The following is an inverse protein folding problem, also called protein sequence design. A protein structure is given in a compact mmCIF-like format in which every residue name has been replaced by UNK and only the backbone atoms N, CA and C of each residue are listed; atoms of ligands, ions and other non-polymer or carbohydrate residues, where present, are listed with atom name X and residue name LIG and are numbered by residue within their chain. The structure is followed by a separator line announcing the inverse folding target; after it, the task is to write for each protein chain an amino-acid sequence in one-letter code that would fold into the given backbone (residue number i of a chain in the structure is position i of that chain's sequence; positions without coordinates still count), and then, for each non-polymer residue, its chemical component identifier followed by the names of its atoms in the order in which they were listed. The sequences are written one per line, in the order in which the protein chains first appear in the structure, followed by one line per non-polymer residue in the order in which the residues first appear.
data_IF_179473266759
#
_entry.id   IF_179473266759
#
_cell.length_a   1.000
_cell.length_b   1.000
_cell.length_c   1.000
_cell.angle_alpha   90.00
_cell.angle_beta   90.00
_cell.angle_gamma   90.00
#
_symmetry.space_group_name_H-M   'P 1'
#
loop_
_entity.id
_entity.type
_entity.pdbx_description
1 polymer ?
#
# COMPACT_ATOMS: atom_id res chain seq x y z
N UNK A 1 46.48 39.37 4.12
CA UNK A 1 45.82 39.21 5.14
C UNK A 1 44.31 38.14 4.88
N UNK A 2 44.33 37.01 4.71
CA UNK A 2 42.93 36.37 4.68
C UNK A 2 43.33 35.32 5.60
N UNK A 3 42.58 35.65 6.76
CA UNK A 3 42.21 34.26 7.89
C UNK A 3 40.96 33.40 7.09
N UNK A 4 40.59 31.88 7.67
CA UNK A 4 41.34 31.03 8.55
C UNK A 4 40.49 30.01 8.24
N UNK A 5 40.97 29.26 8.79
CA UNK A 5 40.11 27.47 9.38
C UNK A 5 38.61 27.66 9.41
N UNK A 6 38.06 26.17 8.65
CA UNK A 6 37.42 25.09 9.40
C UNK A 6 36.47 25.95 10.85
N UNK A 7 35.38 25.12 10.91
CA UNK A 7 34.39 24.51 12.14
C UNK A 7 33.22 23.84 11.33
N UNK A 8 32.70 23.09 12.08
CA UNK A 8 31.89 21.75 11.87
C UNK A 8 30.18 21.83 12.56
N UNK A 9 29.71 20.95 11.71
CA UNK A 9 28.73 20.98 12.21
C UNK A 9 28.10 20.36 13.31
N UNK A 10 27.76 20.76 14.46
CA UNK A 10 26.90 19.65 15.49
C UNK A 10 25.56 19.85 15.33
N UNK A 11 25.10 18.53 15.22
CA UNK A 11 23.44 17.99 15.49
C UNK A 11 23.25 16.93 16.94
N UNK A 12 23.43 17.41 17.63
CA UNK A 12 22.60 16.75 18.85
C UNK A 12 21.81 17.55 19.84
N UNK A 13 20.78 16.37 20.26
CA UNK A 13 19.77 17.03 21.38
C UNK A 13 18.32 16.86 20.82
N UNK A 14 17.40 16.03 20.66
CA UNK A 14 16.45 16.08 20.96
C UNK A 14 15.33 14.38 21.05
N UNK A 15 16.18 13.95 22.27
CA UNK A 15 15.06 12.82 22.58
C UNK A 15 15.76 12.56 24.55
N UNK A 16 14.72 13.74 25.25
CA UNK A 16 14.50 13.29 26.50
C UNK A 16 13.57 12.68 26.69
N UNK A 17 13.61 11.75 27.94
CA UNK A 17 12.62 10.92 28.24
C UNK A 17 11.89 11.65 29.28
N UNK A 18 10.86 11.33 30.07
CA UNK A 18 10.31 11.95 31.41
C UNK A 18 10.92 10.52 32.46
N UNK A 19 11.22 11.10 33.16
CA UNK A 19 11.13 10.28 34.62
C UNK A 19 9.89 9.82 35.39
N UNK A 20 9.48 8.62 35.89
CA UNK A 20 8.39 8.32 36.61
C UNK A 20 8.85 7.99 37.82
N UNK A 21 8.40 8.88 38.66
CA UNK A 21 8.19 8.61 40.40
C UNK A 21 7.53 7.31 40.72
N UNK A 22 8.45 6.46 41.31
CA UNK A 22 7.66 5.28 42.61
C UNK A 22 7.43 6.11 43.59
N UNK A 23 6.24 5.68 44.49
CA UNK A 23 6.87 5.63 46.01
C UNK A 23 6.38 4.39 46.33
N UNK A 24 7.02 3.70 46.92
CA UNK A 24 7.64 2.38 48.13
C UNK A 24 6.00 1.97 48.76
N UNK A 25 6.00 0.33 48.80
CA UNK A 25 5.50 -0.01 49.73
C UNK A 25 5.94 -1.28 50.21
N UNK A 26 6.97 -1.90 51.07
CA UNK A 26 7.53 -3.24 51.42
C UNK A 26 6.57 -4.13 52.53
N UNK A 27 6.95 -5.25 52.06
CA UNK A 27 6.99 -6.33 53.44
C UNK A 27 5.06 -7.00 53.55
N UNK A 28 4.79 -8.02 53.95
CA UNK A 28 5.68 -9.42 53.89
C UNK A 28 4.60 -10.15 54.17
N UNK A 29 4.42 -11.83 53.83
CA UNK A 29 4.83 -12.76 54.86
C UNK A 29 4.21 -14.18 53.70
N UNK A 30 4.69 -15.35 53.36
CA UNK A 30 4.55 -16.49 53.55
C UNK A 30 3.13 -17.67 53.25
N UNK A 31 3.55 -18.64 52.50
CA UNK A 31 2.92 -20.02 52.43
C UNK A 31 2.23 -21.25 52.87
N UNK A 32 1.97 -22.05 52.61
CA UNK A 32 1.11 -22.71 51.92
C UNK A 32 0.91 -24.29 52.64
N UNK A 33 -0.29 -24.71 51.97
CA UNK A 33 -1.26 -26.43 51.81
C UNK A 33 -1.96 -26.47 51.14
N UNK A 34 -1.66 -27.54 50.57
CA UNK A 34 -2.60 -28.93 49.87
C UNK A 34 -4.22 -29.25 50.07
N UNK A 35 -4.91 -29.84 50.02
CA UNK A 35 -5.47 -31.17 49.27
C UNK A 35 -7.31 -31.27 49.19
N UNK A 36 -7.62 -31.70 48.17
CA UNK A 36 -8.36 -32.62 47.20
C UNK A 36 -9.52 -33.21 48.21
N UNK A 37 -10.95 -32.70 47.70
CA UNK A 37 -12.19 -33.50 47.33
C UNK A 37 -13.06 -33.09 45.77
N UNK A 38 -12.62 -33.95 44.74
CA UNK A 38 -13.11 -35.00 44.59
C UNK A 38 -15.24 -34.29 44.31
N UNK A 39 -15.75 -34.51 42.97
CA UNK A 39 -15.49 -36.17 42.02
C UNK A 39 -16.57 -35.14 40.82
N UNK A 40 -16.44 -35.24 39.52
CA UNK A 40 -17.17 -35.68 38.04
C UNK A 40 -18.42 -34.60 37.84
N UNK A 41 -18.56 -33.98 36.62
CA UNK A 41 -19.54 -33.86 36.03
C UNK A 41 -19.21 -32.49 34.88
N UNK A 42 -19.57 -33.49 33.03
CA UNK A 42 -19.53 -33.09 32.18
C UNK A 42 -18.58 -31.98 31.41
N UNK A 43 -17.90 -32.58 30.35
CA UNK A 43 -17.08 -31.73 29.57
C UNK A 43 -18.42 -31.19 28.23
N UNK A 44 -18.36 -30.14 28.12
CA UNK A 44 -19.08 -29.56 27.10
C UNK A 44 -18.29 -28.58 26.09
N UNK A 45 -17.93 -28.85 25.27
CA UNK A 45 -18.27 -28.43 24.05
C UNK A 45 -17.33 -27.29 23.66
N UNK A 46 -15.79 -27.37 23.20
CA UNK A 46 -15.44 -26.16 22.23
C UNK A 46 -14.88 -27.19 20.58
N UNK A 47 -16.25 -26.69 20.04
CA UNK A 47 -15.28 -26.41 18.38
C UNK A 47 -16.03 -25.64 17.56
N UNK A 48 -15.40 -25.22 16.87
CA UNK A 48 -15.37 -24.08 16.21
C UNK A 48 -16.26 -24.52 14.80
N UNK A 49 -17.38 -23.61 14.33
CA UNK A 49 -17.80 -24.42 13.08
C UNK A 49 -17.60 -23.89 11.76
N UNK A 50 -16.57 -25.08 11.67
CA UNK A 50 -16.44 -24.96 9.96
C UNK A 50 -15.94 -26.18 9.09
N UNK A 51 -16.77 -27.40 9.93
CA UNK A 51 -16.44 -28.78 9.23
C UNK A 51 -17.74 -29.56 9.26
N UNK A 52 -18.70 -29.17 8.87
CA UNK A 52 -19.94 -29.93 8.94
C UNK A 52 -20.58 -29.81 7.45
N UNK A 53 -19.88 -29.59 6.04
CA UNK A 53 -20.06 -29.60 4.86
C UNK A 53 -19.14 -30.46 3.66
N UNK A 54 -18.94 -31.92 4.37
CA UNK A 54 -18.23 -32.56 3.55
C UNK A 54 -19.00 -33.95 3.63
N UNK A 55 -19.71 -34.38 3.88
CA UNK A 55 -20.48 -35.90 4.25
C UNK A 55 -21.82 -36.59 3.60
N UNK A 56 -22.37 -35.11 2.71
CA UNK A 56 -23.95 -35.70 2.10
C UNK A 56 -23.38 -35.22 0.26
N UNK A 57 -22.48 -35.51 -0.32
CA UNK A 57 -22.31 -36.19 -0.99
C UNK A 57 -22.27 -37.29 -1.96
N UNK A 58 -22.52 -38.47 -1.69
CA UNK A 58 -22.19 -39.99 -1.93
C UNK A 58 -23.38 -40.84 -1.82
N UNK A 59 -24.23 -40.45 -2.52
CA UNK A 59 -25.93 -41.50 -2.13
C UNK A 59 -26.83 -41.05 -3.23
N UNK A 60 -26.93 -41.25 -4.52
CA UNK A 60 -27.88 -41.06 -5.06
C UNK A 60 -27.25 -41.01 -6.83
N UNK A 61 -26.93 -42.20 -7.47
CA UNK A 61 -26.76 -42.25 -8.75
C UNK A 61 -28.16 -43.40 -9.39
N UNK A 62 -29.12 -42.38 -9.97
CA UNK A 62 -29.86 -43.22 -11.33
C UNK A 62 -30.02 -42.34 -12.12
N UNK A 63 -29.98 -42.64 -13.85
CA UNK A 63 -30.12 -41.74 -14.78
C UNK A 63 -31.73 -41.73 -15.46
N UNK A 64 -32.12 -40.86 -15.61
CA UNK A 64 -33.52 -39.90 -15.89
C UNK A 64 -33.73 -40.24 -17.63
N UNK A 65 -33.65 -40.80 -18.46
CA UNK A 65 -33.64 -41.06 -19.44
C UNK A 65 -34.91 -40.60 -20.85
N UNK A 66 -34.81 -39.23 -21.22
CA UNK A 66 -36.41 -38.61 -22.16
C UNK A 66 -35.35 -38.80 -23.65
N UNK A 67 -35.96 -39.33 -24.45
CA UNK A 67 -35.86 -39.53 -25.25
C UNK A 67 -37.18 -38.60 -26.75
N UNK A 68 -36.40 -37.80 -27.23
CA UNK A 68 -37.02 -37.15 -29.08
C UNK A 68 -38.37 -37.33 -29.05
N UNK A 69 -39.23 -36.05 -29.21
CA UNK A 69 -39.25 -36.08 -31.10
C UNK A 69 -40.24 -34.92 -31.26
N UNK A 70 -39.79 -33.70 -31.79
CA UNK A 70 -40.67 -33.12 -32.86
C UNK A 70 -40.27 -32.22 -33.63
N UNK A 71 -39.86 -32.24 -34.61
CA UNK A 71 -38.78 -31.66 -35.72
C UNK A 71 -40.13 -30.58 -36.21
N UNK A 72 -39.60 -29.74 -36.27
CA UNK A 72 -39.49 -28.13 -36.58
C UNK A 72 -38.33 -27.32 -36.84
N UNK A 73 -38.44 -26.68 -38.07
CA UNK A 73 -37.00 -26.52 -38.88
C UNK A 73 -35.81 -25.63 -38.68
N UNK A 74 -34.68 -25.62 -39.58
CA UNK A 74 -33.92 -24.20 -39.12
C UNK A 74 -33.81 -23.44 -40.20
N UNK A 75 -34.33 -22.02 -39.57
CA UNK A 75 -33.94 -20.75 -39.81
C UNK A 75 -33.13 -19.47 -39.14
N UNK A 76 -32.23 -19.29 -39.60
CA UNK A 76 -31.24 -18.17 -38.84
C UNK A 76 -31.62 -17.64 -37.83
N UNK A 77 -30.43 -18.12 -36.36
CA UNK A 77 -30.45 -17.22 -35.84
C UNK A 77 -28.70 -17.14 -35.75
N UNK A 78 -28.04 -16.41 -36.72
CA UNK A 78 -26.98 -16.00 -36.64
C UNK A 78 -27.30 -14.66 -35.67
N UNK A 79 -27.01 -14.11 -34.64
CA UNK A 79 -26.95 -13.05 -33.75
C UNK A 79 -26.35 -12.79 -32.63
N UNK A 80 -24.97 -12.19 -32.09
CA UNK A 80 -24.39 -12.33 -30.93
C UNK A 80 -23.92 -12.89 -29.74
N UNK A 81 -23.18 -13.62 -30.23
CA UNK A 81 -21.92 -13.85 -28.66
C UNK A 81 -21.47 -12.61 -28.36
N UNK A 82 -22.36 -11.59 -27.50
CA UNK A 82 -21.67 -10.92 -26.55
C UNK A 82 -21.63 -11.60 -25.57
N UNK A 83 -20.04 -11.58 -25.12
CA UNK A 83 -19.84 -12.37 -24.19
C UNK A 83 -19.81 -11.05 -23.20
N UNK A 84 -21.01 -11.69 -22.02
CA UNK A 84 -21.27 -10.99 -21.43
C UNK A 84 -19.47 -10.77 -20.39
N UNK A 85 -18.51 -9.98 -19.84
CA UNK A 85 -18.04 -10.03 -19.36
C UNK A 85 -18.47 -9.96 -17.98
N UNK A 86 -18.11 -10.91 -17.07
CA UNK A 86 -18.63 -10.48 -15.32
C UNK A 86 -17.97 -9.69 -14.99
N UNK A 87 -19.07 -8.50 -14.86
CA UNK A 87 -18.41 -7.09 -14.15
C UNK A 87 -18.19 -7.70 -12.51
N UNK A 88 -17.22 -8.40 -12.09
CA UNK A 88 -16.63 -8.26 -10.74
C UNK A 88 -16.73 -6.68 -10.74
N UNK A 89 -17.57 -6.27 -9.27
CA UNK A 89 -17.65 -4.49 -8.68
C UNK A 89 -16.08 -4.90 -7.98
N UNK A 90 -15.17 -4.05 -9.08
CA UNK A 90 -13.71 -3.94 -8.42
C UNK A 90 -13.64 -2.97 -7.56
N UNK A 91 -14.43 -3.26 -5.96
CA UNK A 91 -13.89 -1.82 -4.98
C UNK A 91 -12.46 -1.72 -4.93
N UNK A 92 -11.89 -0.96 -5.98
CA UNK A 92 -11.10 -0.39 -5.94
C UNK A 92 -11.00 1.37 -5.02
N UNK A 93 -9.88 1.05 -4.27
CA UNK A 93 -9.90 2.61 -3.04
C UNK A 93 -9.02 3.64 -4.19
N UNK A 94 -10.31 4.96 -4.74
CA UNK A 94 -10.06 5.94 -5.48
C UNK A 94 -9.62 7.28 -4.59
N UNK A 95 -8.99 8.07 -5.01
CA UNK A 95 -8.34 9.07 -4.34
C UNK A 95 -9.48 10.00 -3.62
N UNK A 96 -9.52 10.93 -2.83
CA UNK A 96 -10.68 11.41 -2.34
C UNK A 96 -10.79 13.18 -2.36
N UNK A 97 -9.17 13.29 -3.27
CA UNK A 97 -9.00 14.81 -3.92
C UNK A 97 -9.66 14.78 -4.92
N UNK A 98 -10.57 15.89 -5.50
CA UNK A 98 -11.12 16.10 -6.72
C UNK A 98 -10.83 17.51 -7.38
N UNK A 99 -10.65 17.52 -8.66
CA UNK A 99 -10.04 18.85 -8.82
C UNK A 99 -10.41 20.36 -8.44
N UNK A 100 -9.93 20.42 -8.03
CA UNK A 100 -10.57 21.97 -7.30
C UNK A 100 -9.59 22.87 -8.33
N UNK A 101 -10.31 24.08 -8.53
CA UNK A 101 -10.02 25.30 -9.72
C UNK A 101 -8.57 25.86 -9.05
N UNK A 102 -7.60 26.07 -9.75
CA UNK A 102 -6.63 26.95 -9.30
C UNK A 102 -5.20 25.71 -8.96
N UNK A 103 -5.42 24.09 -9.02
CA UNK A 103 -4.51 23.31 -8.99
C UNK A 103 -3.64 23.48 -10.07
N UNK A 104 -2.33 23.95 -9.98
CA UNK A 104 -1.32 23.42 -10.81
C UNK A 104 -1.14 22.14 -11.43
N UNK A 105 -1.16 21.70 -12.91
CA UNK A 105 -1.26 20.48 -13.49
C UNK A 105 0.29 20.60 -14.44
N UNK A 106 0.93 19.21 -14.25
CA UNK A 106 1.71 18.55 -15.32
C UNK A 106 1.18 16.66 -15.90
N UNK A 107 1.34 17.22 -16.85
CA UNK A 107 1.15 15.41 -17.81
C UNK A 107 0.19 15.45 -17.46
N UNK A 108 -0.99 15.95 -17.38
CA UNK A 108 -2.19 15.65 -17.10
C UNK A 108 -2.65 15.22 -15.19
N UNK A 109 -1.98 15.11 -14.66
CA UNK A 109 -1.69 15.39 -12.93
C UNK A 109 -1.83 16.49 -12.20
N UNK A 110 -2.54 16.39 -11.61
CA UNK A 110 -2.76 17.71 -10.37
C UNK A 110 -1.47 18.00 -9.21
N UNK A 111 -0.70 18.72 -9.06
CA UNK A 111 0.14 19.05 -8.11
C UNK A 111 -0.35 18.71 -7.18
N UNK A 112 -1.18 18.25 -6.55
CA UNK A 112 -1.38 18.63 -4.77
C UNK A 112 -0.76 18.30 -3.23
N UNK A 113 -1.46 19.19 -3.11
CA UNK A 113 -0.54 19.62 -1.93
C UNK A 113 0.58 18.96 -0.66
N UNK A 114 1.29 19.35 -0.38
CA UNK A 114 2.04 17.53 0.62
C UNK A 114 2.20 18.75 1.78
N UNK A 115 2.25 17.80 3.02
CA UNK A 115 2.66 18.11 4.54
C UNK A 115 3.99 17.31 4.33
N UNK A 116 4.99 18.39 3.78
CA UNK A 116 6.49 17.47 3.57
C UNK A 116 7.67 18.73 3.92
N UNK A 117 8.59 18.37 4.64
CA UNK A 117 9.80 19.01 4.66
C UNK A 117 10.68 18.85 3.24
N UNK A 118 10.67 18.02 2.66
CA UNK A 118 10.89 17.93 1.44
C UNK A 118 11.47 19.25 0.25
N UNK A 119 12.13 19.47 -0.14
CA UNK A 119 12.01 20.85 -1.06
C UNK A 119 11.26 19.94 -2.53
N UNK A 120 10.33 20.59 -3.05
CA UNK A 120 10.05 20.80 -4.67
C UNK A 120 8.54 21.42 -4.51
N UNK A 121 8.12 21.39 -6.10
CA UNK A 121 7.30 22.31 -6.44
C UNK A 121 5.84 21.71 -5.77
N UNK A 122 5.27 21.19 -5.55
CA UNK A 122 4.06 20.79 -4.50
C UNK A 122 3.99 22.16 -3.53
N UNK A 123 2.49 22.68 -3.49
CA UNK A 123 2.26 23.10 -2.48
C UNK A 123 2.26 23.21 -0.94
N UNK A 124 2.26 23.76 -0.15
CA UNK A 124 2.36 23.63 1.27
C UNK A 124 1.13 23.28 1.61
N UNK A 125 0.78 22.11 2.45
CA UNK A 125 -0.49 21.40 3.11
C UNK A 125 -0.10 21.95 4.48
N UNK A 126 -1.36 22.08 5.27
CA UNK A 126 -1.10 21.41 6.70
C UNK A 126 -1.14 20.38 6.91
N UNK A 127 -0.21 20.48 8.30
CA UNK A 127 0.36 19.17 8.82
C UNK A 127 -0.66 18.43 9.39
N UNK A 128 -1.65 18.49 9.79
CA UNK A 128 -2.96 18.45 10.51
C UNK A 128 -3.95 17.57 8.99
N UNK A 129 -4.04 17.78 8.12
CA UNK A 129 -4.55 17.36 7.01
C UNK A 129 -3.84 16.06 6.36
N UNK A 130 -4.77 15.61 5.89
CA UNK A 130 -4.55 14.11 5.17
C UNK A 130 -4.03 14.91 3.70
N UNK A 131 -2.85 14.47 2.80
CA UNK A 131 -2.26 14.54 1.40
C UNK A 131 -2.35 13.04 1.24
N UNK A 132 -2.43 13.40 -0.22
CA UNK A 132 -2.67 11.97 -1.05
C UNK A 132 -1.08 10.75 -0.77
N UNK A 133 -0.14 10.83 -0.22
CA UNK A 133 1.03 10.04 0.88
C UNK A 133 0.02 9.34 1.59
N UNK A 134 -0.41 10.10 2.54
CA UNK A 134 -1.05 9.11 3.54
C UNK A 134 -2.33 8.17 2.98
N UNK A 135 -3.13 9.08 1.94
CA UNK A 135 -3.89 8.24 0.87
C UNK A 135 -3.54 6.65 0.43
N UNK A 136 -2.19 6.93 -0.43
CA UNK A 136 -1.83 5.80 -0.99
C UNK A 136 -0.87 4.82 0.01
N UNK A 137 -0.53 5.14 1.21
CA UNK A 137 0.01 4.39 1.91
C UNK A 137 -1.24 3.53 2.67
N UNK A 138 -2.68 4.57 2.87
CA UNK A 138 -3.70 3.69 3.87
C UNK A 138 -4.05 2.83 2.61
N UNK A 139 -4.33 2.88 1.30
CA UNK A 139 -4.77 2.02 0.45
C UNK A 139 -4.28 1.21 -0.08
N UNK A 140 -2.70 1.35 0.14
CA UNK A 140 -1.98 0.50 -0.45
C UNK A 140 -2.52 -1.27 -0.72
N UNK A 141 -2.82 -1.83 0.75
CA UNK A 141 -2.63 -3.08 0.78
C UNK A 141 -3.82 -3.48 0.13
N UNK A 142 -4.88 -2.84 0.29
CA UNK A 142 -6.37 -2.96 -0.92
C UNK A 142 -5.75 -3.21 -2.36
N UNK A 143 -5.85 -1.87 -2.38
CA UNK A 143 -4.92 -1.69 -4.14
C UNK A 143 -3.91 -2.22 -4.86
N UNK A 144 -3.11 -2.93 -3.87
CA UNK A 144 -1.82 -3.69 -4.45
C UNK A 144 -2.50 -5.04 -5.43
N UNK A 145 -3.54 -5.73 -5.39
CA UNK A 145 -3.78 -6.61 -5.55
C UNK A 145 -4.70 -6.67 -6.91
N UNK A 146 -4.90 -5.30 -7.53
CA UNK A 146 -5.85 -5.27 -8.71
C UNK A 146 -4.49 -5.24 -9.73
N UNK A 147 -5.26 -5.68 -11.06
CA UNK A 147 -4.73 -5.69 -12.11
C UNK A 147 -5.45 -4.57 -13.26
N UNK A 148 -6.41 -4.21 -12.73
CA UNK A 148 -6.80 -2.78 -13.42
C UNK A 148 -7.47 -1.98 -12.56
N UNK A 149 -7.64 -0.57 -12.80
CA UNK A 149 -7.28 0.48 -12.21
C UNK A 149 -8.23 1.47 -12.66
N UNK A 150 -9.68 1.91 -12.67
CA UNK A 150 -10.82 2.44 -13.74
C UNK A 150 -10.34 4.00 -13.15
N UNK A 151 -9.92 4.65 -13.87
CA UNK A 151 -9.81 6.19 -13.30
C UNK A 151 -10.95 7.07 -13.48
N UNK A 152 -11.06 7.66 -12.28
CA UNK A 152 -12.44 8.62 -11.81
C UNK A 152 -12.31 9.65 -11.29
N UNK A 153 -10.69 10.09 -10.73
CA UNK A 153 -10.21 11.64 -10.92
C UNK A 153 -8.64 11.54 -11.87
N UNK A 154 -8.38 12.75 -12.07
CA UNK A 154 -6.64 13.39 -12.03
C UNK A 154 -5.75 13.02 -10.98
N UNK A 155 -6.05 12.77 -9.60
CA UNK A 155 -6.03 12.58 -8.47
C UNK A 155 -5.34 10.58 -8.39
N UNK A 156 -6.35 10.46 -9.01
CA UNK A 156 -6.29 8.55 -8.90
C UNK A 156 -4.77 8.10 -9.79
N UNK A 157 -4.56 9.37 -10.70
CA UNK A 157 -2.92 9.04 -11.48
C UNK A 157 -1.78 8.92 -10.66
N UNK A 158 -1.97 9.87 -9.72
CA UNK A 158 -1.14 9.87 -8.65
C UNK A 158 -1.24 8.88 -7.70
N UNK A 159 -2.39 8.36 -7.28
CA UNK A 159 -2.46 7.39 -6.26
C UNK A 159 -2.04 5.60 -6.79
N UNK A 160 -2.11 5.95 -8.18
CA UNK A 160 -1.78 4.46 -9.55
C UNK A 160 0.04 4.88 -9.09
N UNK A 161 0.51 5.87 -9.19
CA UNK A 161 1.64 6.13 -9.11
C UNK A 161 2.29 5.65 -7.99
N UNK A 162 2.00 6.11 -6.64
CA UNK A 162 2.35 6.30 -5.40
C UNK A 162 2.02 4.51 -5.13
N UNK A 163 1.10 3.95 -5.68
CA UNK A 163 1.00 2.64 -4.96
C UNK A 163 1.68 1.73 -5.69
N UNK A 164 2.23 1.72 -7.13
CA UNK A 164 3.41 1.07 -7.88
C UNK A 164 4.97 1.70 -6.67
N UNK A 165 5.10 3.33 -6.14
CA UNK A 165 6.26 3.26 -5.79
C UNK A 165 6.54 2.74 -4.42
N UNK A 166 5.14 2.30 -3.93
CA UNK A 166 5.23 1.79 -2.56
C UNK A 166 5.82 -0.08 -3.08
N UNK A 167 4.95 -0.40 -3.57
CA UNK A 167 5.74 -1.70 -4.13
C UNK A 167 7.19 -2.06 -4.09
N UNK A 168 7.48 -1.43 -5.27
CA UNK A 168 8.82 -1.01 -5.48
C UNK A 168 10.03 -0.63 -4.42
N UNK A 169 9.47 0.35 -3.50
CA UNK A 169 10.00 0.29 -2.08
C UNK A 169 10.09 -0.48 -1.35
N UNK A 170 8.56 -1.41 -1.08
CA UNK A 170 8.85 -2.99 -0.28
C UNK A 170 9.97 -3.87 -0.24
N UNK A 171 10.19 -3.95 -2.13
CA UNK A 171 10.95 -4.70 -2.81
C UNK A 171 12.47 -4.54 -2.64
N UNK A 172 12.76 -2.97 -2.57
CA UNK A 172 14.16 -2.76 -2.34
C UNK A 172 14.09 -3.13 -0.71
N UNK A 173 13.70 -2.85 0.28
CA UNK A 173 13.19 -3.35 1.84
C UNK A 173 13.65 -4.86 2.07
N UNK A 174 13.08 -5.68 1.06
CA UNK A 174 13.55 -6.81 1.15
C UNK A 174 14.66 -7.53 1.21
N UNK A 175 14.87 -8.06 2.47
CA UNK A 175 16.15 -8.20 3.08
C UNK A 175 16.67 -7.22 3.79
N UNK A 176 16.08 -6.49 4.45
CA UNK A 176 16.90 -5.45 4.98
C UNK A 176 16.45 -5.87 6.35
N UNK A 177 17.78 -6.17 6.83
CA UNK A 177 17.14 -6.97 8.34
C UNK A 177 17.05 -5.79 9.73
N UNK A 178 17.52 -4.62 9.78
CA UNK A 178 17.73 -3.79 10.14
C UNK A 178 17.07 -2.59 9.98
N UNK A 179 16.67 -1.58 10.76
CA UNK A 179 15.82 -0.16 10.26
C UNK A 179 17.12 0.71 9.93
N UNK A 180 18.34 0.47 10.30
CA UNK A 180 19.66 1.12 9.56
C UNK A 180 19.66 1.17 8.20
N UNK A 181 19.94 -0.12 7.84
CA UNK A 181 19.92 -0.26 6.70
C UNK A 181 18.66 -0.54 5.98
N UNK A 182 17.32 -0.54 6.28
CA UNK A 182 16.07 -0.31 5.21
C UNK A 182 16.30 1.35 5.42
N UNK A 183 16.15 2.20 6.01
CA UNK A 183 16.61 3.75 6.00
C UNK A 183 17.59 4.15 4.87
N UNK A 184 18.62 3.60 4.98
CA UNK A 184 19.78 3.71 3.75
C UNK A 184 19.12 3.69 2.14
N UNK A 185 18.77 2.38 1.96
CA UNK A 185 18.04 1.54 1.34
C UNK A 185 17.03 2.59 0.63
N UNK A 186 16.40 2.68 1.27
CA UNK A 186 14.59 2.97 0.90
C UNK A 186 15.26 5.11 0.41
N UNK A 187 16.03 5.95 1.17
CA UNK A 187 16.68 6.93 0.96
C UNK A 187 17.50 7.18 -0.70
N UNK A 188 18.23 6.23 -0.53
CA UNK A 188 18.65 5.86 -2.19
C UNK A 188 17.91 5.94 -3.27
N UNK A 189 17.17 4.87 -2.83
CA UNK A 189 15.78 4.83 -3.76
C UNK A 189 15.29 6.37 -4.36
N UNK A 190 14.52 7.10 -3.02
CA UNK A 190 13.91 8.39 -3.50
C UNK A 190 14.67 9.51 -3.96
N UNK A 191 16.07 8.97 -4.35
CA UNK A 191 17.32 10.32 -4.82
C UNK A 191 17.43 9.63 -6.24
N UNK A 192 16.97 8.55 -6.31
CA UNK A 192 16.96 7.83 -8.07
C UNK A 192 16.60 8.43 -8.80
N UNK A 193 16.96 8.55 -10.31
CA UNK A 193 16.51 9.29 -11.42
C UNK A 193 15.30 9.38 -11.51
N UNK A 194 14.49 9.99 -11.55
CA UNK A 194 12.53 9.67 -12.05
C UNK A 194 12.73 10.27 -13.51
N UNK A 195 12.02 8.99 -13.99
CA UNK A 195 11.39 9.11 -15.25
C UNK A 195 10.34 9.40 -15.40
N UNK A 196 10.11 10.21 -16.62
CA UNK A 196 9.01 11.18 -16.66
C UNK A 196 7.90 10.54 -18.02
N UNK A 197 6.52 11.14 -18.29
CA UNK A 197 5.86 9.84 -19.68
C UNK A 197 6.76 10.58 -20.68
N UNK A 198 7.25 9.40 -21.65
CA UNK A 198 7.60 9.63 -23.13
C UNK A 198 9.00 8.91 -22.52
N UNK A 199 10.02 8.97 -21.57
CA UNK A 199 11.17 8.38 -21.32
C UNK A 199 11.37 6.94 -21.10
N UNK A 200 12.68 6.49 -21.34
CA UNK A 200 12.68 4.95 -21.14
C UNK A 200 12.42 4.71 -19.55
N UNK A 201 12.15 3.72 -19.62
CA UNK A 201 11.61 3.47 -17.82
C UNK A 201 10.46 3.70 -17.37
N UNK A 202 9.80 4.76 -17.72
CA UNK A 202 8.65 5.20 -17.30
C UNK A 202 7.43 4.05 -16.87
N UNK A 203 6.81 3.87 -15.91
CA UNK A 203 6.30 2.54 -16.12
C UNK A 203 4.96 2.54 -16.78
N UNK A 204 4.36 4.10 -17.09
CA UNK A 204 2.78 3.81 -17.30
C UNK A 204 2.41 3.91 -18.31
N UNK A 205 2.70 2.81 -19.78
CA UNK A 205 2.36 3.70 -20.92
C UNK A 205 0.30 4.30 -20.96
N UNK A 206 0.72 5.68 -21.77
CA UNK A 206 -0.74 6.07 -22.00
C UNK A 206 -1.52 6.39 -21.01
N UNK A 207 -0.69 6.37 -19.50
CA UNK A 207 -1.75 6.90 -18.34
C UNK A 207 -1.95 7.93 -18.01
N UNK A 208 -0.62 9.08 -18.58
CA UNK A 208 -0.05 10.40 -18.10
C UNK A 208 0.34 10.92 -19.65
N UNK A 209 -0.42 12.17 -19.94
CA UNK A 209 -0.54 12.84 -20.95
C UNK A 209 1.50 12.84 -21.06
N UNK A 210 1.58 13.31 -22.32
CA UNK A 210 3.39 13.42 -22.64
C UNK A 210 3.59 14.83 -22.46
N UNK A 211 4.78 15.26 -21.66
CA UNK A 211 5.04 16.82 -21.27
C UNK A 211 5.09 17.43 -22.45
N UNK A 212 4.28 18.68 -22.36
CA UNK A 212 4.67 19.25 -23.79
C UNK A 212 5.70 20.62 -23.58
N UNK A 213 6.60 20.52 -22.56
CA UNK A 213 7.75 21.13 -22.91
C UNK A 213 8.63 21.03 -21.69
N UNK A 214 9.77 21.23 -22.23
CA UNK A 214 10.71 20.54 -21.18
C UNK A 214 10.64 21.01 -19.63
N UNK A 215 10.42 22.07 -19.30
CA UNK A 215 10.00 22.91 -18.42
C UNK A 215 8.93 21.77 -17.45
N UNK A 216 7.65 21.77 -18.32
CA UNK A 216 6.67 20.98 -17.87
C UNK A 216 7.21 19.27 -17.17
N UNK A 217 8.22 18.60 -18.17
CA UNK A 217 8.59 17.68 -17.89
C UNK A 217 9.51 17.90 -16.67
N UNK A 218 10.28 18.78 -16.27
CA UNK A 218 11.36 18.99 -15.04
C UNK A 218 10.36 19.53 -14.04
N UNK A 219 9.30 20.20 -14.17
CA UNK A 219 8.19 19.80 -13.34
C UNK A 219 7.72 19.14 -12.74
N UNK A 220 7.43 18.19 -13.57
CA UNK A 220 6.56 16.90 -13.06
C UNK A 220 7.64 16.00 -12.23
N UNK A 221 9.10 16.06 -12.61
CA UNK A 221 10.13 14.93 -12.76
C UNK A 221 10.26 15.46 -11.15
N UNK A 222 10.57 16.93 -10.74
CA UNK A 222 10.50 17.50 -9.40
C UNK A 222 9.78 17.18 -8.50
N UNK A 223 8.24 17.21 -8.77
CA UNK A 223 6.96 17.02 -8.07
C UNK A 223 7.31 15.38 -7.55
N UNK A 224 7.23 14.48 -8.75
CA UNK A 224 7.31 13.05 -8.67
C UNK A 224 8.62 12.56 -7.45
N UNK A 225 9.29 13.27 -7.70
CA UNK A 225 10.91 12.74 -6.77
C UNK A 225 10.30 13.49 -5.60
N UNK A 226 9.74 14.42 -5.29
CA UNK A 226 9.33 15.08 -3.99
C UNK A 226 8.22 14.04 -3.46
N UNK A 227 7.29 13.70 -3.87
CA UNK A 227 5.97 12.35 -3.30
C UNK A 227 6.86 10.86 -2.96
N UNK A 228 8.38 10.72 -3.89
CA UNK A 228 8.99 9.60 -3.83
C UNK A 228 9.40 9.82 -2.13
N UNK A 229 10.28 10.97 -2.15
CA UNK A 229 11.12 11.28 -0.90
C UNK A 229 10.23 11.45 0.33
N UNK A 230 9.09 12.01 0.57
CA UNK A 230 7.65 11.52 1.34
C UNK A 230 7.28 10.53 2.03
N UNK A 231 7.11 9.77 0.61
CA UNK A 231 6.61 8.17 0.80
C UNK A 231 7.58 7.52 1.17
N UNK A 232 8.48 7.38 1.05
CA UNK A 232 9.81 6.55 1.62
C UNK A 232 10.10 6.87 3.04
N UNK A 233 10.06 8.28 3.41
CA UNK A 233 10.32 8.55 4.77
C UNK A 233 9.04 8.01 6.09
N UNK A 234 7.47 8.01 5.05
CA UNK A 234 6.55 8.00 5.87
C UNK A 234 6.28 6.28 5.95
N UNK A 235 6.97 5.42 4.96
CA UNK A 235 6.58 4.16 4.35
C UNK A 235 7.66 3.06 6.05
N UNK A 236 8.99 4.12 5.67
CA UNK A 236 9.41 3.09 6.73
C UNK A 236 9.16 3.30 8.44
N UNK A 237 8.11 3.70 8.36
CA UNK A 237 7.50 3.66 10.01
C UNK A 237 6.86 2.61 9.69
N UNK A 238 6.17 1.97 8.84
CA UNK A 238 5.27 1.34 8.51
C UNK A 238 5.72 -0.19 8.51
N UNK A 239 7.13 -0.20 7.75
CA UNK A 239 7.89 -1.23 7.18
C UNK A 239 8.77 -2.04 8.38
N UNK A 240 9.03 -1.19 9.45
CA UNK A 240 9.86 -1.02 10.56
C UNK A 240 9.10 -1.03 12.11
N UNK A 241 9.48 -1.93 12.85
CA UNK A 241 8.45 -1.72 14.20
C UNK A 241 9.35 -0.91 14.99
N UNK A 242 8.92 -0.29 16.44
CA UNK A 242 9.41 0.59 16.60
C UNK A 242 10.76 0.42 17.69
N UNK A 243 10.85 -1.10 17.76
CA UNK A 243 12.47 -1.97 18.38
C UNK A 243 13.04 -1.73 16.78
N UNK A 244 12.85 -1.04 15.88
CA UNK A 244 14.14 -2.20 14.32
C UNK A 244 13.49 -3.02 13.82
N UNK A 245 13.09 -3.48 14.12
CA UNK A 245 12.61 -4.90 13.46
C UNK A 245 11.72 -5.17 12.13
N UNK A 246 11.94 -5.70 11.13
CA UNK A 246 11.18 -5.82 9.91
C UNK A 246 9.35 -6.00 10.36
N UNK A 247 8.95 -5.69 9.86
CA UNK A 247 7.48 -5.70 10.16
C UNK A 247 6.72 -6.40 8.76
N UNK A 248 7.25 -7.93 8.79
CA UNK A 248 6.42 -9.01 8.08
C UNK A 248 4.83 -8.42 7.61
N UNK A 249 4.04 -8.08 8.17
CA UNK A 249 2.67 -7.65 7.41
C UNK A 249 2.50 -6.85 6.29
N UNK A 250 3.81 -6.33 6.15
CA UNK A 250 4.25 -5.16 5.24
C UNK A 250 5.15 -5.32 4.32
N UNK A 251 6.00 -6.11 4.21
CA UNK A 251 6.98 -6.61 3.56
C UNK A 251 6.71 -7.74 2.96
N UNK A 252 5.39 -8.97 3.36
CA UNK A 252 5.26 -9.59 2.89
C UNK A 252 4.56 -9.45 1.24
N UNK A 253 4.18 -7.82 0.80
CA UNK A 253 3.44 -7.48 -0.17
C UNK A 253 4.76 -7.22 -0.69
N UNK A 254 6.20 -7.57 -0.54
CA UNK A 254 7.53 -6.78 -1.75
C UNK A 254 7.01 -7.87 -3.11
N UNK A 255 6.28 -9.17 -3.03
CA UNK A 255 6.38 -10.42 -3.99
C UNK A 255 5.52 -9.67 -4.98
N UNK A 256 4.62 -8.68 -4.47
CA UNK A 256 3.28 -8.69 -5.21
C UNK A 256 3.46 -7.70 -6.64
N UNK A 257 2.77 -8.22 -7.69
CA UNK A 257 2.83 -7.04 -8.60
C UNK A 257 1.48 -6.13 -8.86
N UNK A 258 1.97 -5.01 -8.37
CA UNK A 258 0.70 -3.95 -8.69
C UNK A 258 0.32 -4.12 -10.74
N UNK A 259 -1.00 -3.98 -10.81
CA UNK A 259 -1.30 -3.68 -12.48
C UNK A 259 -0.65 -4.59 -13.10
N UNK A 260 0.71 -5.96 -13.01
CA UNK A 260 0.98 -6.70 -13.55
C UNK A 260 2.56 -6.10 -14.23
N UNK A 261 3.06 -4.56 -13.40
CA UNK A 261 3.99 -3.57 -14.23
C UNK A 261 5.05 -4.45 -13.84
N UNK A 262 6.62 -4.92 -13.93
CA UNK A 262 7.48 -5.32 -13.93
C UNK A 262 8.21 -4.39 -13.30
N UNK A 263 8.47 -4.01 -12.07
CA UNK A 263 9.54 -3.60 -11.18
C UNK A 263 10.83 -3.78 -11.76
N UNK A 264 11.67 -2.48 -12.22
CA UNK A 264 12.90 -2.58 -12.39
C UNK A 264 14.01 -2.84 -11.32
#
# INVERSE_FOLDING_TARGET
MLLSSALPLRFESLFSSPKSDQPHLSSQIESPLSRKRETVTLLSLSLSPCATLFVLALLTKTPLKVSRSLCLSPESEKQNKQTVKEIQPTMVYHSSFVEEEGISKACGCPLLPLKSHVRGPAPASDPDKVDVVDEAITFFRANVFFRNFDIQSPADKLLIYLTLYINVALKRLEGCRTLAVGTKAIINLGLEKVPVPGEPGFPFPGLFALPQSEDEAELFRNYLKQIREETSGRLLSCAYRPNGTPNKWWLAFAKRKFMNIIIP
#
